data_IF_484428399635
#
_entry.id   IF_484428399635
#
_cell.length_a   1.000
_cell.length_b   1.000
_cell.length_c   1.000
_cell.angle_alpha   90.00
_cell.angle_beta   90.00
_cell.angle_gamma   90.00
#
_symmetry.space_group_name_H-M   'P 1'
#
loop_
_entity.id
_entity.type
_entity.pdbx_description
1 polymer ?
#
# COMPACT_ATOMS: atom_id res chain seq x y z
N UNK A 1 -24.99 -8.45 -0.27
CA UNK A 1 -24.11 -8.15 -0.51
C UNK A 1 -23.46 -8.00 0.38
N UNK A 2 -21.95 -8.52 0.78
CA UNK A 2 -21.47 -8.52 1.54
C UNK A 2 -20.56 -7.03 2.00
N UNK A 3 -21.07 -6.48 2.44
CA UNK A 3 -19.83 -5.21 2.19
C UNK A 3 -19.07 -5.32 3.39
N UNK A 4 -17.63 -4.83 3.13
CA UNK A 4 -16.59 -4.75 4.04
C UNK A 4 -15.98 -3.40 4.58
N UNK A 5 -15.83 -2.88 5.69
CA UNK A 5 -15.55 -1.68 5.71
C UNK A 5 -13.67 -1.59 5.59
N UNK A 6 -12.72 -0.62 4.87
CA UNK A 6 -11.63 -0.12 4.79
C UNK A 6 -11.12 0.97 5.55
N UNK A 7 -10.75 0.70 6.43
CA UNK A 7 -10.04 2.19 6.89
C UNK A 7 -8.54 2.46 6.48
N UNK A 8 -8.58 3.49 5.83
CA UNK A 8 -7.25 4.29 5.09
C UNK A 8 -7.02 5.40 5.68
N UNK A 9 -5.51 5.25 6.45
CA UNK A 9 -4.74 6.02 7.40
C UNK A 9 -3.84 6.27 6.18
N UNK A 10 -3.71 7.78 6.44
CA UNK A 10 -2.51 8.59 5.17
C UNK A 10 -1.30 8.62 6.40
N UNK A 11 -0.35 7.98 6.03
CA UNK A 11 0.70 7.83 6.63
C UNK A 11 1.47 9.41 7.19
N UNK A 12 1.67 10.22 6.04
CA UNK A 12 1.79 11.41 5.36
C UNK A 12 0.82 12.38 5.49
N UNK A 13 -0.07 12.21 5.56
CA UNK A 13 -1.10 13.08 5.45
C UNK A 13 -1.94 13.59 3.90
N UNK A 14 -0.62 13.15 3.12
CA UNK A 14 -0.87 12.85 1.51
C UNK A 14 -1.69 11.62 0.64
N UNK A 15 -2.65 11.98 0.09
CA UNK A 15 -3.41 10.63 -0.83
C UNK A 15 -2.58 10.05 -1.40
N UNK A 16 -1.17 10.55 -2.29
CA UNK A 16 0.31 10.02 -3.04
C UNK A 16 0.50 8.99 -2.11
N UNK A 17 0.85 9.80 -0.92
CA UNK A 17 2.04 9.42 0.14
C UNK A 17 1.82 7.61 0.11
N UNK A 18 2.36 7.64 1.43
CA UNK A 18 2.32 6.12 2.09
C UNK A 18 1.39 6.25 2.92
N UNK A 19 0.19 4.51 2.55
CA UNK A 19 -1.02 4.39 3.31
C UNK A 19 -1.07 3.09 4.29
N UNK A 20 -1.51 2.84 4.95
CA UNK A 20 -1.74 2.18 6.16
C UNK A 20 -3.67 1.81 5.91
N UNK A 21 -3.68 0.32 5.27
CA UNK A 21 -4.87 0.08 5.25
C UNK A 21 -5.46 -1.48 6.14
N UNK A 22 -6.53 -0.81 7.07
CA UNK A 22 -7.04 -1.87 7.74
C UNK A 22 -8.51 -2.23 7.13
N UNK A 23 -8.63 -3.82 7.46
CA UNK A 23 -10.13 -4.27 7.42
C UNK A 23 -10.61 -4.78 8.61
N UNK A 24 -12.61 -4.47 8.90
CA UNK A 24 -13.00 -4.82 10.13
C UNK A 24 -13.13 -6.35 9.94
N UNK A 25 -12.71 -6.85 11.19
CA UNK A 25 -12.58 -8.37 11.22
C UNK A 25 -11.74 -9.63 10.24
N UNK A 26 -10.74 -8.75 10.11
CA UNK A 26 -9.70 -8.64 9.21
C UNK A 26 -8.30 -8.68 10.14
N UNK A 27 -7.07 -9.81 10.44
CA UNK A 27 -6.46 -9.42 11.43
C UNK A 27 -4.94 -8.78 10.41
N UNK A 28 -5.05 -8.15 9.28
CA UNK A 28 -4.29 -8.12 8.68
C UNK A 28 -3.96 -6.41 7.99
N UNK A 29 -2.94 -6.22 7.66
CA UNK A 29 -2.77 -4.55 7.32
C UNK A 29 -1.75 -4.62 6.36
N UNK A 30 -2.61 -3.96 5.39
CA UNK A 30 -1.80 -3.81 3.68
C UNK A 30 -1.33 -2.25 3.82
N UNK A 31 -0.27 -1.92 3.07
CA UNK A 31 0.76 -1.08 3.27
C UNK A 31 1.11 -0.32 1.42
N UNK A 32 -0.01 0.80 1.01
CA UNK A 32 0.41 0.89 -0.46
C UNK A 32 1.68 2.08 0.31
N UNK A 33 2.73 1.80 -0.64
CA UNK A 33 3.84 2.89 -0.68
C UNK A 33 4.34 2.85 -2.39
N UNK A 34 4.30 4.10 -2.19
CA UNK A 34 5.24 4.41 -3.65
C UNK A 34 6.68 4.42 -3.39
N UNK A 35 7.31 3.93 -4.94
CA UNK A 35 8.23 3.58 -4.99
C UNK A 35 9.54 4.54 -4.59
N UNK A 36 9.37 5.68 -4.47
CA UNK A 36 9.98 7.13 -4.04
C UNK A 36 10.52 7.07 -2.62
N UNK A 37 9.19 6.76 -1.68
CA UNK A 37 9.34 6.43 -0.60
C UNK A 37 9.66 5.14 -0.14
N UNK A 38 10.28 4.06 -1.05
CA UNK A 38 10.90 2.79 -0.49
C UNK A 38 12.27 3.09 0.91
N UNK A 39 12.58 4.11 0.09
CA UNK A 39 13.99 3.86 0.85
C UNK A 39 13.74 4.63 2.50
N UNK A 40 12.72 5.74 2.54
CA UNK A 40 12.09 5.79 3.93
C UNK A 40 11.82 4.62 4.89
N UNK A 41 11.20 3.30 3.89
CA UNK A 41 10.77 2.19 5.21
C UNK A 41 11.76 1.85 5.67
N UNK A 42 13.24 1.36 5.45
CA UNK A 42 13.92 1.26 5.93
C UNK A 42 14.12 0.94 7.11
N UNK A 43 13.72 2.37 8.00
CA UNK A 43 14.16 2.67 9.50
C UNK A 43 12.87 2.23 10.04
N UNK A 44 11.72 2.41 9.49
CA UNK A 44 10.57 1.57 10.05
C UNK A 44 10.32 0.22 10.48
N UNK A 45 10.45 0.04 11.56
CA UNK A 45 10.20 -1.68 12.42
C UNK A 45 8.90 -2.00 11.91
N UNK A 46 7.71 -1.74 11.60
CA UNK A 46 6.60 -2.11 11.27
C UNK A 46 7.11 -2.86 10.12
N UNK A 47 7.63 -2.02 8.88
CA UNK A 47 7.85 -2.87 7.87
C UNK A 47 8.67 -4.10 7.74
N UNK A 48 9.71 -3.82 8.70
CA UNK A 48 10.54 -5.55 9.20
C UNK A 48 9.96 -6.82 8.81
N UNK A 49 8.60 -6.91 8.96
CA UNK A 49 8.35 -8.01 9.36
C UNK A 49 7.62 -9.08 8.09
N UNK A 50 7.72 -10.24 8.07
CA UNK A 50 7.35 -11.16 7.13
C UNK A 50 5.77 -10.93 6.26
N UNK A 51 6.08 -10.75 5.27
CA UNK A 51 4.55 -10.30 4.88
C UNK A 51 4.84 -10.56 3.34
N UNK A 52 4.15 -10.35 1.90
CA UNK A 52 3.94 -10.34 0.63
C UNK A 52 3.93 -9.27 0.13
N UNK A 53 4.65 -9.38 -1.27
CA UNK A 53 4.72 -7.87 -1.40
C UNK A 53 4.38 -8.13 -3.43
N UNK A 54 3.51 -7.50 -3.25
CA UNK A 54 3.09 -7.19 -4.75
C UNK A 54 3.94 -5.08 -5.60
N UNK A 55 4.25 -5.60 -6.81
CA UNK A 55 4.69 -4.60 -7.42
C UNK A 55 3.58 -4.25 -8.59
N UNK A 56 3.08 -3.08 -7.97
CA UNK A 56 2.08 -2.95 -9.19
C UNK A 56 2.87 -1.62 -10.40
N UNK A 57 2.55 -2.19 -11.27
CA UNK A 57 3.53 -0.79 -12.49
C UNK A 57 1.88 -1.07 -13.49
N UNK A 58 2.11 0.22 -14.10
CA UNK A 58 1.56 0.28 -15.41
C UNK A 58 2.06 0.02 -16.85
N UNK A 59 1.64 -0.78 -17.74
CA UNK A 59 2.17 -1.33 -18.64
C UNK A 59 1.94 0.11 -19.92
N UNK A 60 3.25 0.87 -20.24
CA UNK A 60 3.47 1.74 -21.30
C UNK A 60 2.58 1.88 -22.82
N UNK A 61 2.13 0.76 -23.15
CA UNK A 61 1.21 0.82 -23.86
C UNK A 61 0.03 0.14 -23.85
N UNK A 62 -0.89 0.90 -22.60
CA UNK A 62 -2.24 0.78 -22.09
C UNK A 62 -2.11 2.71 -22.60
N UNK A 63 -3.28 2.86 -22.73
CA UNK A 63 -3.72 4.24 -22.97
C UNK A 63 -4.37 4.79 -21.71
N UNK A 64 -5.26 3.90 -20.67
CA UNK A 64 -6.03 4.35 -19.56
C UNK A 64 -5.12 4.52 -18.67
N UNK A 65 -4.36 5.91 -18.39
CA UNK A 65 -3.72 6.06 -17.60
C UNK A 65 -3.96 6.87 -16.31
N UNK A 66 -3.90 6.33 -14.99
CA UNK A 66 -4.46 7.15 -13.60
C UNK A 66 -3.71 7.59 -12.94
N UNK A 67 -3.52 8.65 -12.66
CA UNK A 67 -2.39 9.47 -11.64
C UNK A 67 -1.82 8.82 -10.78
N UNK A 68 -3.00 8.27 -9.44
CA UNK A 68 -2.58 7.38 -8.75
C UNK A 68 -1.81 6.13 -8.83
N UNK A 69 -1.42 5.50 -10.38
CA UNK A 69 -0.94 4.42 -10.32
C UNK A 69 0.40 4.99 -11.67
N UNK A 70 0.70 5.99 -11.88
CA UNK A 70 1.82 6.41 -13.27
C UNK A 70 3.04 5.92 -12.25
N UNK A 71 3.17 5.96 -11.03
CA UNK A 71 4.49 4.81 -10.34
C UNK A 71 4.29 3.87 -9.59
N UNK A 72 5.50 3.19 -9.78
CA UNK A 72 5.03 1.73 -9.12
C UNK A 72 4.81 1.79 -8.21
N UNK A 73 4.05 0.95 -7.42
CA UNK A 73 3.70 0.91 -6.39
C UNK A 73 4.23 -0.33 -5.82
N UNK A 74 4.45 -0.12 -4.39
CA UNK A 74 4.76 -1.67 -3.45
C UNK A 74 3.30 -1.61 -2.52
N UNK A 75 2.42 -2.87 -2.85
CA UNK A 75 1.86 -3.50 -1.87
C UNK A 75 2.66 -4.15 -0.42
N UNK A 76 2.42 -4.03 0.28
CA UNK A 76 2.58 -5.36 1.30
C UNK A 76 1.66 -5.39 1.99
N UNK A 77 1.73 -6.87 2.22
CA UNK A 77 0.72 -7.67 2.99
C UNK A 77 0.86 -8.59 4.12
N UNK A 78 0.66 -8.06 5.50
CA UNK A 78 1.32 -8.88 6.77
C UNK A 78 -0.16 -9.06 7.18
N UNK A 79 0.13 -10.40 8.55
CA UNK A 79 -1.06 -10.31 9.52
C UNK A 79 -0.32 -9.93 10.81
N UNK A 80 -1.02 -9.08 10.93
CA UNK A 80 -0.73 -8.47 12.79
C UNK A 80 -1.47 -10.00 13.60
N UNK A 81 -0.60 -9.94 14.37
CA UNK A 81 -0.48 -11.30 15.69
C UNK A 81 -0.79 -9.98 17.01
#
# INVERSE_FOLDING_TARGET
MNSKNINMFLMDGEVTGKIKCTMSNWTGVIYKIPRIHLGDLKTRTELKQSGIYFLLGYDDNKKNRSPILDRPLIGKMEKEY
#
